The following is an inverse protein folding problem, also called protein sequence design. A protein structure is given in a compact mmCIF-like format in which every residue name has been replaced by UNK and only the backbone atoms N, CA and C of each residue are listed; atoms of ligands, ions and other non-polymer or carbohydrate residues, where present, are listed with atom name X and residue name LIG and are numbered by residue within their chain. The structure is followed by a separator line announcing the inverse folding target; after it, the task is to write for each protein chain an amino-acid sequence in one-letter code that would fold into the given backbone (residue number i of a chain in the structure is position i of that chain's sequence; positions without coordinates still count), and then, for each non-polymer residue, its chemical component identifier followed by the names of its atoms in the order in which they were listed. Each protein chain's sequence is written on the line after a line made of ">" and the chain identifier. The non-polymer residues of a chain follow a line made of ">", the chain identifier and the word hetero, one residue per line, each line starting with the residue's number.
data_IF_870968270352
#
_entry.id   IF_870968270352
#
_cell.length_a   1.000
_cell.length_b   1.000
_cell.length_c   1.000
_cell.angle_alpha   90.00
_cell.angle_beta   90.00
_cell.angle_gamma   90.00
#
_symmetry.space_group_name_H-M   'P 1'
#
loop_
_entity.id
_entity.type
_entity.pdbx_description
1 polymer ?
#
# COMPACT_ATOMS: atom_id res chain seq x y z
N UNK A 1 17.71 -2.96 -2.47
CA UNK A 1 17.02 -2.11 -3.32
C UNK A 1 15.62 -2.27 -3.85
N UNK A 2 14.67 -1.97 -3.28
CA UNK A 2 13.37 -2.48 -3.55
C UNK A 2 13.25 -2.72 -4.91
N UNK A 3 12.42 -3.51 -5.38
CA UNK A 3 12.13 -3.30 -7.09
C UNK A 3 10.12 -3.49 -6.82
N UNK A 4 10.46 -2.23 -7.52
CA UNK A 4 8.62 -1.98 -7.59
C UNK A 4 8.06 -2.08 -8.90
N UNK A 5 7.28 -3.08 -8.82
CA UNK A 5 7.10 -3.72 -10.80
C UNK A 5 5.65 -2.81 -10.54
N UNK A 6 5.41 -1.76 -10.43
CA UNK A 6 4.23 -1.25 -10.57
C UNK A 6 4.84 -0.20 -11.88
N UNK A 7 3.80 0.11 -12.42
CA UNK A 7 4.00 1.43 -13.55
C UNK A 7 3.90 2.62 -13.10
N UNK A 8 4.76 3.80 -13.48
CA UNK A 8 4.60 5.20 -12.85
C UNK A 8 3.26 5.40 -12.83
N UNK A 9 2.04 5.12 -13.61
CA UNK A 9 0.76 5.67 -13.84
C UNK A 9 0.16 5.25 -12.57
N UNK A 10 0.13 3.61 -12.33
CA UNK A 10 -0.02 3.13 -10.70
C UNK A 10 0.24 3.78 -10.19
N UNK A 11 1.70 3.91 -9.57
CA UNK A 11 2.40 5.13 -8.75
C UNK A 11 2.13 6.31 -8.10
N UNK A 12 1.49 6.92 -9.00
CA UNK A 12 0.63 8.31 -9.17
C UNK A 12 -0.05 7.63 -8.56
N UNK A 13 -1.35 7.23 -9.13
CA UNK A 13 -2.54 6.98 -8.71
C UNK A 13 -2.77 6.18 -7.26
N UNK A 14 -2.34 5.58 -7.08
CA UNK A 14 -2.19 5.21 -5.86
C UNK A 14 -1.08 5.99 -4.60
N UNK A 15 -1.04 7.06 -5.38
CA UNK A 15 0.20 7.85 -4.49
C UNK A 15 -1.24 8.94 -4.17
N UNK A 16 -1.73 9.63 -5.19
CA UNK A 16 -2.67 10.57 -5.00
C UNK A 16 -3.98 9.64 -4.47
N UNK A 17 -4.89 8.48 -4.51
CA UNK A 17 -5.46 7.68 -3.64
C UNK A 17 -5.09 7.49 -2.21
N UNK A 18 -3.93 7.54 -1.50
CA UNK A 18 -3.19 7.71 -0.40
C UNK A 18 -3.53 9.44 0.19
N UNK A 19 -2.83 10.21 -0.54
CA UNK A 19 -2.93 11.43 0.04
C UNK A 19 -4.45 11.91 0.17
N UNK A 20 -5.21 11.24 -0.54
CA UNK A 20 -6.96 11.60 -0.89
C UNK A 20 -7.45 11.29 0.84
N UNK A 21 -7.32 10.02 1.33
CA UNK A 21 -7.80 8.92 2.33
C UNK A 21 -6.64 8.87 3.00
N UNK A 22 -5.83 9.78 3.15
CA UNK A 22 -4.25 9.63 4.24
C UNK A 22 -5.17 9.63 5.97
N UNK A 23 -5.60 10.49 6.23
CA UNK A 23 -6.57 10.53 7.60
C UNK A 23 -7.46 9.10 7.91
N UNK A 24 -8.19 8.73 6.89
CA UNK A 24 -8.55 7.38 6.94
C UNK A 24 -7.54 5.99 7.89
N UNK A 25 -6.45 6.06 6.81
CA UNK A 25 -5.40 5.11 7.09
C UNK A 25 -4.73 5.31 8.53
N UNK A 26 -4.92 6.42 9.22
CA UNK A 26 -3.90 6.66 9.83
C UNK A 26 -5.13 6.86 11.72
N UNK A 27 -6.49 6.76 11.35
CA UNK A 27 -7.69 7.08 12.38
C UNK A 27 -8.42 5.65 12.76
N UNK A 28 -8.75 5.12 11.39
CA UNK A 28 -9.32 4.43 11.20
C UNK A 28 -9.17 2.97 11.57
N UNK A 29 -10.62 2.06 12.36
CA UNK A 29 -10.10 0.78 12.80
C UNK A 29 -9.55 0.05 11.87
N UNK A 30 -10.04 -0.39 10.25
CA UNK A 30 -10.24 -0.84 9.29
C UNK A 30 -8.78 -0.86 8.62
N UNK A 31 -8.05 0.26 9.01
CA UNK A 31 -6.07 0.19 8.67
C UNK A 31 -5.58 1.00 9.30
N UNK A 32 -3.45 0.37 8.94
CA UNK A 32 -3.12 0.58 10.49
C UNK A 32 -1.85 1.15 8.92
N UNK A 33 -1.01 2.15 9.13
CA UNK A 33 -0.19 2.66 8.75
C UNK A 33 1.09 1.96 9.42
N UNK A 34 1.84 0.94 8.52
CA UNK A 34 3.30 -0.04 9.56
C UNK A 34 4.34 0.25 9.35
N UNK A 35 4.62 1.10 7.99
CA UNK A 35 5.80 1.47 7.70
C UNK A 35 5.64 2.71 7.08
N UNK A 36 6.81 3.41 7.13
CA UNK A 36 6.92 4.90 6.16
C UNK A 36 8.38 5.38 6.23
N UNK A 37 8.49 5.54 5.39
CA UNK A 37 9.48 6.13 4.72
C UNK A 37 9.58 7.45 3.97
N UNK A 38 10.89 7.67 3.43
CA UNK A 38 10.97 9.15 2.20
C UNK A 38 10.38 8.53 1.15
N UNK A 39 9.95 7.05 0.88
CA UNK A 39 9.26 6.44 -0.46
C UNK A 39 8.08 6.27 -0.17
N UNK A 40 8.34 4.80 0.68
CA UNK A 40 7.19 4.55 0.62
C UNK A 40 6.57 4.50 1.98
N UNK A 41 5.21 3.83 1.67
CA UNK A 41 4.40 4.03 3.12
C UNK A 41 3.68 2.19 2.90
N UNK A 42 3.84 2.07 3.89
CA UNK A 42 2.78 0.58 3.69
C UNK A 42 1.59 0.67 4.46
N UNK A 43 0.42 0.54 4.55
CA UNK A 43 -0.79 0.08 4.73
C UNK A 43 -1.38 -1.55 5.31
N UNK A 44 -1.77 -2.05 6.39
CA UNK A 44 -2.16 -2.99 7.07
C UNK A 44 -3.78 -2.94 6.38
N UNK A 45 -4.07 -3.47 5.46
CA UNK A 45 -5.38 -3.42 5.48
C UNK A 45 -6.31 -4.84 6.34
N UNK A 46 -6.67 -4.46 7.31
CA UNK A 46 -7.43 -5.51 8.21
C UNK A 46 -9.08 -5.91 7.81
N UNK A 47 -9.47 -5.33 7.15
CA UNK A 47 -10.20 -5.79 6.38
C UNK A 47 -10.98 -6.11 5.31
N UNK A 48 -9.60 -6.03 3.74
CA UNK A 48 -10.12 -5.78 3.09
C UNK A 48 -10.53 -5.15 2.01
N UNK A 49 -10.61 -4.36 2.50
CA UNK A 49 -11.84 -3.13 1.41
C UNK A 49 -10.76 -2.86 0.74
N UNK A 50 -9.64 -1.90 0.81
CA UNK A 50 -8.79 -1.02 -0.05
C UNK A 50 -8.06 -1.90 -1.09
N UNK A 51 -7.87 -3.15 -0.50
CA UNK A 51 -7.13 -4.39 -0.86
C UNK A 51 -8.25 -5.12 -2.46
N UNK A 52 -9.36 -5.59 -1.98
CA UNK A 52 -10.22 -5.52 -2.52
C UNK A 52 -10.64 -5.28 -4.07
N UNK A 53 -10.60 -3.66 -3.43
CA UNK A 53 -10.70 -2.41 -4.98
C UNK A 53 -9.88 -2.82 -5.79
N UNK A 54 -8.37 -2.17 -5.42
CA UNK A 54 -7.28 -2.71 -6.41
C UNK A 54 -7.08 -4.06 -7.05
N UNK A 55 -7.69 -4.78 -6.27
CA UNK A 55 -6.78 -6.55 -6.44
C UNK A 55 -8.35 -6.56 -8.30
N UNK A 56 -9.39 -6.05 -7.83
CA UNK A 56 -10.38 -6.34 -8.83
C UNK A 56 -10.27 -5.29 -10.14
N UNK A 57 -9.26 -4.41 -10.02
CA UNK A 57 -8.95 -3.35 -11.42
C UNK A 57 -7.71 -3.91 -11.46
N UNK A 58 -6.82 -4.42 -11.10
CA UNK A 58 -5.09 -4.93 -11.10
C UNK A 58 -5.08 -6.50 -11.13
N UNK A 59 -4.61 -7.16 -12.25
CA UNK A 59 -4.01 -8.62 -12.06
C UNK A 59 -3.02 -8.58 -11.27
N UNK A 60 -3.12 -9.58 -10.76
CA UNK A 60 -1.29 -9.83 -10.03
C UNK A 60 -1.34 -8.53 -8.98
N UNK A 61 -2.27 -7.54 -8.35
CA UNK A 61 -2.22 -6.75 -7.61
C UNK A 61 -1.49 -7.27 -6.02
N UNK A 62 -2.75 -8.62 -5.82
CA UNK A 62 -2.28 -9.16 -4.65
C UNK A 62 -1.04 -9.60 -4.44
N UNK A 63 -0.09 -10.56 -5.33
CA UNK A 63 1.18 -11.35 -5.48
C UNK A 63 2.11 -9.58 -5.41
N UNK A 64 2.02 -9.10 -6.14
CA UNK A 64 2.74 -7.60 -6.29
C UNK A 64 2.61 -7.14 -4.92
N UNK A 65 1.80 -6.61 -4.39
CA UNK A 65 2.03 -6.05 -2.87
C UNK A 65 2.21 -6.95 -1.91
N UNK A 66 1.87 -8.02 -1.85
CA UNK A 66 3.02 -9.14 -0.75
C UNK A 66 4.07 -9.04 -0.89
N UNK A 67 4.76 -9.07 -2.69
CA UNK A 67 5.96 -8.92 -2.05
C UNK A 67 7.18 -7.91 -2.09
N UNK A 68 6.19 -6.38 -2.53
CA UNK A 68 6.62 -5.36 -2.04
C UNK A 68 6.47 -4.99 -0.81
N UNK A 69 5.68 -5.68 0.12
CA UNK A 69 5.98 -5.34 1.28
C UNK A 69 6.85 -6.37 2.30
N UNK A 70 7.19 -7.47 1.76
CA UNK A 70 7.86 -8.29 2.55
C UNK A 70 10.03 -7.91 2.12
N UNK A 71 10.07 -6.83 1.15
CA UNK A 71 11.09 -6.27 1.06
C UNK A 71 11.42 -4.90 2.39
N UNK A 72 9.90 -4.12 2.45
CA UNK A 72 9.88 -3.06 3.39
C UNK A 72 9.55 -3.29 4.88
N UNK A 73 8.97 -4.24 5.19
CA UNK A 73 8.91 -5.11 6.22
C UNK A 73 9.17 -6.43 6.79
N UNK A 74 9.51 -6.32 7.48
CA UNK A 74 9.52 -7.58 8.50
C UNK A 74 8.04 -8.36 9.25
N UNK A 75 7.33 -8.28 8.71
CA UNK A 75 6.28 -9.11 8.93
C UNK A 75 5.27 -9.86 8.65
N UNK A 76 4.46 -10.69 9.36
CA UNK A 76 3.86 -11.89 8.83
C UNK A 76 2.38 -11.43 7.97
N UNK A 77 2.06 -10.94 6.88
CA UNK A 77 0.51 -10.76 6.25
C UNK A 77 -0.01 -12.09 6.35
N UNK A 78 -0.33 -12.74 7.34
CA UNK A 78 -1.09 -14.34 6.67
C UNK A 78 -2.01 -13.71 7.64
N UNK A 79 -2.80 -12.63 7.99
CA UNK A 79 -4.18 -12.29 8.46
C UNK A 79 -4.26 -10.72 7.82
N UNK A 80 -3.72 -10.32 7.28
CA UNK A 80 -3.71 -8.82 6.47
C UNK A 80 -3.40 -8.58 5.16
N UNK A 81 -3.84 -7.77 4.63
CA UNK A 81 -3.57 -7.18 3.18
C UNK A 81 -2.36 -6.01 3.22
N UNK A 82 -1.71 -6.29 2.78
CA UNK A 82 -0.65 -5.37 2.58
C UNK A 82 -0.69 -4.27 1.06
N UNK A 83 -1.17 -2.97 1.50
CA UNK A 83 -1.00 -1.97 0.12
C UNK A 83 0.24 -1.17 0.69
N UNK A 84 0.81 -1.01 -0.45
CA UNK A 84 2.18 -0.47 -0.44
C UNK A 84 1.96 1.37 -1.45
N UNK A 85 2.01 2.18 -0.70
CA UNK A 85 1.92 3.80 -1.36
C UNK A 85 3.53 4.02 -1.21
N UNK A 86 3.57 5.23 -2.98
CA UNK A 86 4.54 5.94 -2.83
C UNK A 86 4.24 7.34 -2.20
N UNK A 87 5.25 7.40 -1.17
CA UNK A 87 5.17 8.79 -0.33
C UNK A 87 5.33 10.15 -1.82
N UNK A 88 3.94 10.96 -1.81
CA UNK A 88 4.79 12.02 -2.72
C UNK A 88 5.55 12.74 -2.10
N UNK A 89 6.79 12.93 -2.98
CA UNK A 89 7.87 14.09 -2.47
C UNK A 89 7.37 15.37 -2.18
N UNK A 90 7.34 15.74 -0.95
CA UNK A 90 6.42 17.20 -0.93
C UNK A 90 6.83 18.43 -1.85
N UNK A 91 6.23 19.01 -2.19
CA UNK A 91 6.16 20.28 -2.74
C UNK A 91 6.57 21.45 -2.10
#
# INVERSE_FOLDING_TARGET
>A
MVSDPRTPDLKEEMSEHFAEYESDYRTDDWANVVYEDDTFIVVEDLKGYEFSEWSDEFDGFSEMMHDLARQLVDRRWSSSYPVVFQKQEGN
#
